data_IF_123284164586
#
_entry.id   IF_123284164586
#
_cell.length_a   1.000
_cell.length_b   1.000
_cell.length_c   1.000
_cell.angle_alpha   90.00
_cell.angle_beta   90.00
_cell.angle_gamma   90.00
#
_symmetry.space_group_name_H-M   'P 1'
#
loop_
_entity.id
_entity.type
_entity.pdbx_description
1 polymer ?
#
# COMPACT_ATOMS: atom_id res chain seq x y z
N UNK A 1 18.75 -7.04 13.95
CA UNK A 1 18.90 -6.35 12.86
C UNK A 1 18.70 -7.74 11.92
N UNK A 2 17.62 -7.50 11.26
CA UNK A 2 17.19 -7.94 10.32
C UNK A 2 18.18 -8.46 8.68
N UNK A 3 18.85 -9.02 8.95
CA UNK A 3 20.01 -8.89 7.69
C UNK A 3 19.74 -9.30 6.15
N UNK A 4 18.29 -9.98 6.17
CA UNK A 4 17.18 -9.81 5.06
C UNK A 4 17.32 -8.32 4.41
N UNK A 5 17.30 -7.22 4.95
CA UNK A 5 17.25 -5.87 4.80
C UNK A 5 17.88 -5.54 3.70
N UNK A 6 19.29 -6.11 4.10
CA UNK A 6 20.59 -5.36 3.02
C UNK A 6 20.37 -5.99 1.77
N UNK A 7 19.98 -7.24 1.56
CA UNK A 7 19.96 -8.66 0.63
C UNK A 7 19.03 -7.27 -0.23
N UNK A 8 17.75 -6.98 0.65
CA UNK A 8 16.35 -6.53 -0.01
C UNK A 8 16.83 -4.89 -0.90
N UNK A 9 17.52 -4.51 -0.24
CA UNK A 9 18.37 -2.60 -0.62
C UNK A 9 19.70 -3.16 -1.46
N UNK A 10 20.25 -4.33 -1.42
CA UNK A 10 21.50 -4.36 -2.63
C UNK A 10 20.41 -4.96 -4.01
N UNK A 11 19.47 -5.49 -3.83
CA UNK A 11 18.22 -5.94 -5.39
C UNK A 11 17.74 -4.46 -5.60
N UNK A 12 17.67 -3.63 -4.65
CA UNK A 12 16.90 -2.28 -5.04
C UNK A 12 17.29 -1.39 -5.70
N UNK A 13 18.83 -1.33 -5.37
CA UNK A 13 19.61 -0.82 -5.94
C UNK A 13 20.49 -0.74 -7.20
N UNK A 14 19.94 -2.39 -7.20
CA UNK A 14 20.39 -2.64 -8.59
C UNK A 14 19.31 -2.06 -10.06
N UNK A 15 18.11 -2.40 -9.79
CA UNK A 15 17.21 -1.45 -10.63
C UNK A 15 16.25 -2.91 -11.19
N UNK A 16 17.26 -4.11 -11.19
CA UNK A 16 17.02 -5.22 -11.64
C UNK A 16 15.72 -5.96 -11.19
N UNK A 17 14.96 -6.24 -12.46
CA UNK A 17 13.35 -6.30 -12.15
C UNK A 17 13.39 -7.62 -11.72
N UNK A 18 14.19 -8.56 -12.29
CA UNK A 18 14.10 -10.22 -11.71
C UNK A 18 14.71 -10.03 -9.98
N UNK A 19 15.77 -9.22 -9.72
CA UNK A 19 15.75 -9.68 -8.04
C UNK A 19 14.62 -8.63 -7.44
N UNK A 20 14.18 -7.53 -7.67
CA UNK A 20 13.01 -6.71 -6.99
C UNK A 20 11.83 -7.69 -7.01
N UNK A 21 11.71 -8.46 -8.17
CA UNK A 21 9.84 -9.34 -8.37
C UNK A 21 11.25 -10.43 -7.22
N UNK A 22 11.99 -11.24 -6.90
CA UNK A 22 12.10 -12.09 -5.91
C UNK A 22 11.75 -11.61 -5.06
N UNK A 23 12.27 -9.83 -4.14
CA UNK A 23 11.82 -8.95 -2.92
C UNK A 23 10.58 -9.11 -3.13
N UNK A 24 9.80 -8.76 -3.94
CA UNK A 24 8.15 -8.69 -3.60
C UNK A 24 7.98 -10.06 -3.18
N UNK A 25 7.90 -10.96 -3.93
CA UNK A 25 7.33 -12.50 -3.32
C UNK A 25 7.86 -12.93 -2.27
N UNK A 26 9.05 -12.67 -1.91
CA UNK A 26 9.25 -13.05 -0.58
C UNK A 26 8.50 -12.16 0.53
N UNK A 27 8.29 -10.81 0.92
CA UNK A 27 7.44 -10.05 1.79
C UNK A 27 5.73 -10.62 1.17
N UNK A 28 5.66 -11.05 -0.09
CA UNK A 28 4.22 -11.58 -0.27
C UNK A 28 4.05 -13.00 0.45
N UNK A 29 5.01 -13.65 0.99
CA UNK A 29 4.64 -15.30 1.63
C UNK A 29 4.48 -14.30 3.30
N UNK A 30 5.08 -13.27 3.51
CA UNK A 30 5.04 -12.70 4.72
C UNK A 30 4.14 -12.95 5.58
N UNK A 31 3.27 -13.08 6.93
CA UNK A 31 2.56 -12.86 7.48
C UNK A 31 2.73 -11.47 7.92
N UNK A 32 1.36 -10.73 8.17
CA UNK A 32 1.19 -9.51 8.87
C UNK A 32 2.31 -9.00 10.18
N UNK A 33 2.73 -9.90 10.89
CA UNK A 33 3.75 -9.58 11.96
C UNK A 33 4.98 -9.51 11.59
N UNK A 34 5.75 -10.13 10.37
CA UNK A 34 6.56 -10.00 9.89
C UNK A 34 6.99 -9.15 9.02
N UNK A 35 5.34 -8.83 8.54
CA UNK A 35 5.71 -7.42 7.44
C UNK A 35 5.52 -6.18 7.87
N UNK A 36 4.87 -6.17 9.47
CA UNK A 36 5.09 -4.96 10.10
C UNK A 36 6.52 -4.57 11.04
N UNK A 37 7.22 -5.92 11.44
CA UNK A 37 8.33 -5.73 11.74
C UNK A 37 9.50 -5.15 10.65
N UNK A 38 9.60 -5.99 9.61
CA UNK A 38 10.09 -5.92 8.60
C UNK A 38 9.95 -4.08 8.02
N UNK A 39 8.85 -3.08 7.44
CA UNK A 39 8.52 -1.91 7.70
C UNK A 39 9.47 -1.10 8.75
N UNK A 40 8.87 -1.61 9.93
CA UNK A 40 9.90 -0.68 10.69
C UNK A 40 11.36 -0.56 10.79
N UNK A 41 12.14 -1.86 9.98
CA UNK A 41 13.56 -1.98 9.84
C UNK A 41 14.04 -1.04 8.64
N UNK A 42 13.08 -1.21 7.66
CA UNK A 42 13.00 -0.96 6.38
C UNK A 42 12.91 0.57 5.76
N UNK A 43 11.82 0.99 6.37
CA UNK A 43 11.04 1.99 5.48
C UNK A 43 11.62 3.59 5.76
N UNK A 44 12.54 3.82 6.25
CA UNK A 44 13.36 4.88 6.50
C UNK A 44 14.13 4.86 5.17
N UNK A 45 14.90 3.96 5.02
CA UNK A 45 16.10 3.47 4.29
C UNK A 45 15.54 3.58 2.76
N UNK A 46 14.29 2.74 2.59
CA UNK A 46 12.77 2.67 1.31
C UNK A 46 12.87 4.12 0.88
N UNK A 47 12.27 5.46 1.76
CA UNK A 47 12.41 6.72 1.88
C UNK A 47 13.47 7.27 0.99
N UNK A 48 14.71 7.21 2.07
CA UNK A 48 15.58 7.67 1.62
C UNK A 48 16.18 7.19 -0.19
N UNK A 49 16.21 6.05 -0.49
CA UNK A 49 16.15 5.70 -1.59
C UNK A 49 15.51 5.82 -2.90
N UNK A 50 14.57 6.24 -2.58
CA UNK A 50 13.09 6.90 -3.53
C UNK A 50 14.21 8.15 -3.39
N UNK A 51 13.78 9.33 -2.73
CA UNK A 51 14.10 10.77 -2.46
C UNK A 51 15.55 10.97 -3.35
N UNK A 52 16.50 9.97 -3.07
CA UNK A 52 17.80 10.35 -3.31
C UNK A 52 18.72 9.62 -5.04
N UNK A 53 17.40 9.07 -5.56
CA UNK A 53 17.99 8.31 -6.87
C UNK A 53 17.17 9.21 -7.62
N UNK A 54 17.74 9.06 -8.73
CA UNK A 54 17.51 10.08 -10.39
C UNK A 54 17.12 8.65 -10.79
N UNK A 55 17.45 7.53 -10.97
CA UNK A 55 17.03 6.46 -11.54
C UNK A 55 15.47 5.91 -11.09
N UNK A 56 14.53 6.33 -12.33
CA UNK A 56 13.00 5.82 -12.09
C UNK A 56 12.92 4.37 -12.24
N UNK A 57 14.04 3.32 -12.65
CA UNK A 57 13.46 2.02 -12.00
C UNK A 57 14.03 1.68 -10.29
N UNK A 58 14.65 2.46 -10.25
CA UNK A 58 15.18 2.18 -8.62
C UNK A 58 13.99 3.13 -7.64
N UNK A 59 13.63 3.94 -7.91
CA UNK A 59 12.39 4.72 -7.72
C UNK A 59 11.22 3.75 -8.01
N UNK A 60 10.97 2.91 -9.14
CA UNK A 60 9.73 2.32 -8.83
C UNK A 60 10.10 1.01 -7.97
N UNK A 61 10.86 0.72 -8.56
CA UNK A 61 11.40 -0.74 -7.24
C UNK A 61 10.61 -0.31 -6.08
N UNK A 62 11.93 0.74 -5.31
CA UNK A 62 11.43 1.53 -4.16
C UNK A 62 10.10 1.30 -3.08
N UNK A 63 8.93 2.21 -4.61
CA UNK A 63 7.89 2.09 -4.20
C UNK A 63 6.72 1.08 -4.83
N UNK A 64 7.52 -0.35 -5.58
CA UNK A 64 6.53 -1.26 -5.14
C UNK A 64 6.93 -2.20 -4.25
N UNK A 65 7.92 -2.08 -3.58
CA UNK A 65 8.27 -2.65 -2.09
C UNK A 65 7.65 -2.47 -1.00
N UNK A 66 7.23 -0.49 -0.94
CA UNK A 66 6.71 -0.14 0.08
C UNK A 66 5.56 -0.34 0.02
N UNK A 67 4.72 -0.87 -1.13
CA UNK A 67 3.03 -0.73 -1.12
C UNK A 67 3.00 -1.94 -0.85
N UNK A 68 3.82 -3.56 -1.18
CA UNK A 68 4.18 -4.89 -0.66
C UNK A 68 3.94 -4.86 1.09
N UNK A 69 4.39 -3.62 1.62
CA UNK A 69 4.41 -3.94 3.11
C UNK A 69 3.55 -3.26 3.52
N UNK A 70 2.62 -2.12 2.90
CA UNK A 70 0.70 -1.93 3.36
C UNK A 70 0.00 -3.04 3.43
N UNK A 71 -0.67 -3.44 4.32
CA UNK A 71 -1.50 -4.50 5.09
C UNK A 71 -2.38 -4.97 3.83
N UNK A 72 -3.06 -3.79 3.18
CA UNK A 72 -4.23 -4.12 2.66
C UNK A 72 -5.43 -4.75 3.22
N UNK A 73 -5.13 -6.11 1.76
CA UNK A 73 -6.51 -6.91 2.08
C UNK A 73 -6.25 -8.28 2.86
N UNK A 74 -4.58 -7.88 3.64
CA UNK A 74 -4.07 -8.58 4.40
C UNK A 74 -5.24 -8.49 6.08
N UNK A 75 -4.53 -7.93 6.48
CA UNK A 75 -6.08 -6.87 7.47
C UNK A 75 -7.38 -7.63 7.53
N UNK A 76 -8.27 -7.26 6.35
CA UNK A 76 -9.55 -7.89 6.15
C UNK A 76 -9.39 -9.27 6.65
N UNK A 77 -9.11 -10.24 6.46
CA UNK A 77 -9.02 -11.61 6.71
C UNK A 77 -8.81 -11.58 8.80
N UNK A 78 -7.70 -10.95 8.79
CA UNK A 78 -7.40 -10.51 10.20
C UNK A 78 -8.39 -10.48 11.28
N UNK A 79 -8.95 -8.99 10.83
CA UNK A 79 -10.48 -8.72 11.29
C UNK A 79 -11.44 -9.95 11.20
N UNK A 80 -11.71 -10.22 10.32
CA UNK A 80 -12.75 -11.45 10.15
C UNK A 80 -12.79 -12.44 10.54
N UNK A 81 -11.65 -13.19 10.69
CA UNK A 81 -11.06 -14.57 11.22
C UNK A 81 -11.41 -14.67 12.54
N UNK A 82 -11.49 -13.04 13.08
CA UNK A 82 -11.22 -13.02 15.16
C UNK A 82 -10.04 -13.77 15.80
N UNK A 83 -9.01 -13.79 14.41
CA UNK A 83 -8.00 -14.48 14.81
C UNK A 83 -6.75 -13.79 15.47
N UNK A 84 -7.07 -14.45 16.74
CA UNK A 84 -6.24 -14.09 18.10
C UNK A 84 -5.05 -14.41 18.03
N UNK A 85 -4.40 -15.05 17.00
CA UNK A 85 -3.11 -15.68 17.21
C UNK A 85 -2.56 -14.65 16.88
N UNK A 86 -2.60 -13.48 15.36
CA UNK A 86 -2.00 -12.15 15.63
C UNK A 86 -1.98 -10.82 16.70
N UNK A 87 -0.78 -10.71 16.95
CA UNK A 87 -0.75 -10.00 17.79
C UNK A 87 -0.47 -8.39 17.44
N UNK A 88 -1.33 -8.26 16.14
CA UNK A 88 -1.19 -6.75 15.60
C UNK A 88 -1.98 -5.71 16.45
N UNK A 89 -0.70 -4.97 16.63
CA UNK A 89 -0.85 -3.63 17.05
C UNK A 89 -2.02 -2.82 16.33
N UNK A 90 -3.23 -2.12 16.13
CA UNK A 90 -3.91 -1.87 15.32
C UNK A 90 -3.33 -0.32 15.64
N UNK A 91 -2.85 0.33 16.24
CA UNK A 91 -2.21 1.74 16.60
C UNK A 91 -0.85 1.83 15.32
N UNK A 92 0.05 0.80 15.69
CA UNK A 92 1.22 0.70 15.07
C UNK A 92 0.64 0.27 13.00
N UNK A 93 -0.26 -0.62 13.16
CA UNK A 93 -0.70 -0.62 11.25
C UNK A 93 -1.24 0.77 11.09
N UNK A 94 -1.73 1.34 11.95
CA UNK A 94 -2.25 2.60 11.69
C UNK A 94 -1.54 3.49 10.95
N UNK A 95 -0.41 3.68 11.81
CA UNK A 95 0.76 4.49 12.12
C UNK A 95 1.94 4.49 10.38
N UNK A 96 2.19 3.17 10.45
CA UNK A 96 2.66 2.26 9.71
C UNK A 96 2.10 2.61 7.92
N UNK A 97 0.96 2.69 8.07
CA UNK A 97 -0.41 2.73 6.98
C UNK A 97 -0.07 4.51 6.62
N UNK A 98 -0.51 5.42 7.41
CA UNK A 98 0.29 6.45 7.27
C UNK A 98 1.36 6.94 6.65
N UNK A 99 2.40 6.76 7.26
CA UNK A 99 3.88 6.83 6.86
C UNK A 99 4.13 6.49 5.18
N UNK A 100 3.31 4.86 5.09
CA UNK A 100 3.43 4.55 3.70
C UNK A 100 2.61 5.63 2.88
N UNK A 101 1.34 6.22 2.82
CA UNK A 101 0.91 6.82 2.77
C UNK A 101 1.45 8.21 2.26
N UNK A 102 2.25 8.72 3.01
CA UNK A 102 3.32 10.07 2.78
C UNK A 102 3.85 9.19 1.66
N UNK A 103 4.77 8.30 1.55
CA UNK A 103 5.85 8.06 0.58
C UNK A 103 4.98 7.68 -0.87
N UNK A 104 3.47 7.06 -1.00
CA UNK A 104 2.97 6.98 -1.93
C UNK A 104 1.95 8.11 -2.35
N UNK A 105 1.96 9.35 -1.61
CA UNK A 105 1.55 10.36 -2.17
C UNK A 105 2.56 11.29 -3.07
N UNK A 106 3.64 11.03 -2.34
CA UNK A 106 5.06 12.01 -3.22
C UNK A 106 5.13 11.30 -4.24
N UNK A 107 5.28 9.87 -4.28
CA UNK A 107 5.57 8.81 -6.05
C UNK A 107 4.66 9.40 -6.87
N UNK A 108 3.09 9.99 -6.37
CA UNK A 108 2.27 9.83 -7.43
C UNK A 108 2.86 11.68 -7.83
N UNK A 109 3.30 11.97 -7.68
CA UNK A 109 3.74 13.50 -8.77
C UNK A 109 4.90 12.96 -9.42
N UNK A 110 5.78 11.97 -9.45
CA UNK A 110 7.14 11.85 -9.83
C UNK A 110 6.50 11.67 -11.62
N UNK A 111 7.78 11.79 -12.13
CA UNK A 111 8.25 12.54 -13.46
C UNK A 111 8.06 10.67 -14.21
N UNK A 112 8.12 9.98 -13.79
CA UNK A 112 8.22 8.70 -14.56
C UNK A 112 6.95 8.31 -13.84
N UNK A 113 6.21 7.81 -15.28
CA UNK A 113 4.17 7.28 -15.06
C UNK A 113 4.46 6.10 -14.77
N UNK A 114 5.83 5.62 -14.91
CA UNK A 114 5.70 3.70 -13.76
C UNK A 114 5.35 3.84 -12.10
N UNK A 115 6.10 4.96 -11.68
CA UNK A 115 6.50 5.10 -10.41
C UNK A 115 4.89 5.57 -9.86
N UNK A 116 4.46 6.22 -10.89
CA UNK A 116 2.97 6.86 -10.32
C UNK A 116 2.07 5.70 -10.60
N UNK A 117 2.01 5.05 -11.42
CA UNK A 117 1.29 3.75 -11.42
C UNK A 117 1.65 2.49 -10.30
N UNK A 118 2.44 2.54 -10.09
CA UNK A 118 3.16 1.68 -8.54
C UNK A 118 2.31 2.36 -7.43
N UNK A 119 2.60 3.65 -7.32
CA UNK A 119 1.98 4.09 -6.07
C UNK A 119 0.56 4.63 -6.11
N UNK A 120 -0.06 4.40 -7.54
CA UNK A 120 -1.66 4.31 -7.48
C UNK A 120 -2.54 2.77 -6.95
N UNK A 121 -1.18 1.96 -7.31
CA UNK A 121 -1.58 0.85 -6.65
C UNK A 121 -1.77 0.53 -5.10
N UNK A 122 -0.58 0.82 -4.81
CA UNK A 122 -0.19 0.76 -3.31
C UNK A 122 -1.31 1.48 -2.45
N UNK A 123 -1.79 3.01 -2.93
CA UNK A 123 -2.95 3.51 -2.29
C UNK A 123 -4.48 2.79 -2.14
N UNK A 124 -4.50 1.92 -3.11
CA UNK A 124 -5.78 1.13 -3.15
C UNK A 124 -5.57 0.18 -1.65
N UNK A 125 -4.45 -0.24 -1.53
CA UNK A 125 -4.17 -0.90 -0.16
C UNK A 125 -4.21 -0.19 1.01
N UNK A 126 -3.74 0.90 0.58
CA UNK A 126 -4.29 2.23 2.05
C UNK A 126 -6.07 2.41 1.93
N UNK A 127 -6.07 2.56 0.96
CA UNK A 127 -7.72 3.07 1.24
C UNK A 127 -8.66 1.34 2.22
N UNK A 128 -7.90 0.31 1.37
CA UNK A 128 -8.25 -0.79 2.32
C UNK A 128 -8.48 -0.72 3.61
N UNK A 129 -6.82 -1.00 4.17
CA UNK A 129 -6.54 -0.68 5.39
C UNK A 129 -7.07 0.38 6.06
N UNK A 130 -7.83 1.59 5.81
CA UNK A 130 -8.13 2.23 6.35
C UNK A 130 -9.73 1.98 6.27
N UNK A 131 -9.98 1.18 5.69
CA UNK A 131 -11.35 0.69 5.42
C UNK A 131 -11.57 -0.57 6.85
N UNK A 132 -10.72 -0.97 6.79
CA UNK A 132 -10.70 -2.37 7.73
C UNK A 132 -10.76 -1.71 8.98
N UNK A 133 -10.04 -0.59 9.11
CA UNK A 133 -9.62 0.45 10.39
C UNK A 133 -10.81 0.85 10.81
N UNK A 134 -12.37 1.06 9.75
CA UNK A 134 -13.52 1.69 10.02
C UNK A 134 -13.06 2.91 10.16
N UNK A 135 -11.81 3.42 9.38
CA UNK A 135 -11.37 5.22 9.51
C UNK A 135 -12.02 5.51 7.53
N UNK A 136 -13.07 6.13 7.96
CA UNK A 136 -13.67 6.45 6.72
C UNK A 136 -13.33 8.26 6.61
N UNK A 137 -12.64 9.02 7.63
CA UNK A 137 -12.49 9.99 7.48
C UNK A 137 -11.53 10.44 6.94
N UNK A 138 -10.23 9.88 7.16
CA UNK A 138 -9.07 9.29 6.71
C UNK A 138 -8.90 8.91 5.26
N UNK A 139 -9.69 8.25 4.40
CA UNK A 139 -10.07 8.11 3.08
C UNK A 139 -10.77 9.49 2.50
N UNK A 140 -11.65 9.80 2.99
CA UNK A 140 -11.94 11.36 2.65
C UNK A 140 -11.03 12.69 2.56
N UNK A 141 -10.44 12.69 3.27
CA UNK A 141 -9.08 13.64 3.72
C UNK A 141 -8.04 12.93 2.46
N UNK A 142 -7.95 11.88 2.26
CA UNK A 142 -6.98 11.71 0.94
C UNK A 142 -7.52 12.35 -0.04
N UNK A 143 -8.85 11.74 -0.73
CA UNK A 143 -9.50 12.23 -1.71
C UNK A 143 -9.45 13.54 -1.77
N UNK A 144 -9.83 14.64 -0.83
CA UNK A 144 -9.27 15.98 -1.24
C UNK A 144 -7.97 15.67 -1.03
N UNK A 145 -7.23 15.81 -0.38
CA UNK A 145 -5.82 15.68 -0.90
C UNK A 145 -5.48 15.47 -2.55
N UNK A 146 -5.64 14.20 -3.02
CA UNK A 146 -5.74 14.09 -4.35
C UNK A 146 -6.18 14.91 -5.55
N UNK A 147 -7.04 15.52 -5.28
CA UNK A 147 -7.87 16.49 -5.99
C UNK A 147 -6.89 17.98 -5.39
N UNK A 148 -6.21 18.07 -5.04
CA UNK A 148 -6.32 19.90 -4.48
C UNK A 148 -4.52 19.15 -5.05
N UNK A 149 -3.79 17.89 -5.27
CA UNK A 149 -2.69 17.99 -5.65
C UNK A 149 -2.73 17.95 -7.47
N UNK A 150 -4.07 17.66 -7.92
CA UNK A 150 -4.29 17.68 -9.26
C UNK A 150 -4.40 18.51 -9.58
N UNK A 151 -4.61 19.64 -8.85
CA UNK A 151 -4.70 21.62 -9.62
C UNK A 151 -3.09 21.93 -10.25
N UNK A 152 -2.33 21.33 -9.77
CA UNK A 152 -0.86 21.62 -9.63
C UNK A 152 -0.28 21.44 -11.20
N UNK A 153 -1.25 19.96 -11.56
CA UNK A 153 -0.53 19.41 -12.72
C UNK A 153 -1.85 19.54 -13.97
N UNK A 154 -1.42 19.75 -15.50
CA UNK A 154 -2.02 19.93 -16.49
C UNK A 154 -1.63 18.43 -17.37
N UNK A 155 -0.40 18.14 -17.24
CA UNK A 155 -0.40 16.52 -17.76
C UNK A 155 -0.89 15.29 -17.52
N UNK A 156 0.20 13.95 -17.45
CA UNK A 156 -0.47 12.68 -16.72
C UNK A 156 -0.68 12.64 -15.13
N UNK A 157 0.25 13.30 -14.38
CA UNK A 157 -0.05 13.40 -13.51
C UNK A 157 -1.40 13.89 -13.03
N UNK A 158 -2.25 15.19 -13.41
CA UNK A 158 -3.38 15.24 -13.29
C UNK A 158 -4.34 14.12 -12.70
N UNK A 159 -4.20 13.32 -14.18
CA UNK A 159 -4.81 12.27 -14.55
C UNK A 159 -4.59 11.05 -13.58
N UNK A 160 -3.43 10.53 -13.58
CA UNK A 160 -3.69 9.78 -12.50
C UNK A 160 -3.77 10.08 -10.89
N UNK A 161 -3.45 11.35 -10.48
CA UNK A 161 -3.75 11.67 -9.26
C UNK A 161 -5.54 11.83 -9.27
N UNK A 162 -6.03 11.70 -10.13
CA UNK A 162 -7.54 11.78 -10.11
C UNK A 162 -8.48 10.93 -10.45
N UNK A 163 -7.61 9.59 -10.72
CA UNK A 163 -7.79 8.37 -11.04
C UNK A 163 -8.12 7.53 -9.43
N UNK A 164 -6.98 8.29 -9.14
CA UNK A 164 -7.07 7.62 -7.66
C UNK A 164 -7.67 7.85 -6.57
N UNK A 165 -8.18 9.24 -6.75
CA UNK A 165 -9.48 9.73 -5.64
C UNK A 165 -10.26 9.09 -6.09
N UNK A 166 -10.67 9.19 -7.56
CA UNK A 166 -11.96 7.86 -7.69
C UNK A 166 -11.45 6.76 -6.95
N UNK A 167 -10.75 5.99 -7.15
CA UNK A 167 -10.52 4.78 -6.43
C UNK A 167 -10.96 5.04 -4.90
N UNK A 168 -10.51 6.23 -4.22
CA UNK A 168 -10.55 6.35 -2.59
C UNK A 168 -12.34 6.86 -2.66
N UNK A 169 -12.88 7.59 -3.71
CA UNK A 169 -14.20 7.68 -3.63
C UNK A 169 -15.25 6.66 -3.74
N UNK A 170 -14.71 5.63 -4.42
CA UNK A 170 -15.65 4.25 -4.93
C UNK A 170 -14.91 3.57 -2.91
N UNK A 171 -14.16 3.65 -2.35
CA UNK A 171 -13.94 2.80 -1.08
C UNK A 171 -15.27 3.45 -0.19
N UNK A 172 -15.22 4.80 -0.17
CA UNK A 172 -16.16 5.57 0.81
C UNK A 172 -17.52 4.98 0.49
N UNK A 173 -17.90 5.04 -1.04
CA UNK A 173 -19.82 4.53 -1.05
C UNK A 173 -19.59 2.94 -0.85
N UNK A 174 -18.40 1.89 -1.10
CA UNK A 174 -18.79 0.77 -1.09
C UNK A 174 -18.90 -0.38 0.20
N UNK A 175 -17.47 0.46 1.03
CA UNK A 175 -17.06 0.31 1.99
C UNK A 175 -16.75 -1.83 2.20
N UNK A 176 -14.98 -1.94 1.37
CA UNK A 176 -15.13 -3.15 1.27
C UNK A 176 -15.58 -4.20 2.50
N UNK A 177 -15.91 -3.75 3.34
CA UNK A 177 -17.18 -5.08 4.16
C UNK A 177 -18.28 -5.03 3.81
N UNK A 178 -18.81 -4.46 3.42
CA UNK A 178 -20.18 -4.33 3.01
C UNK A 178 -19.95 -5.42 1.88
N UNK A 179 -19.07 -5.46 0.76
CA UNK A 179 -18.71 -6.08 -0.53
C UNK A 179 -18.08 -7.38 0.23
N UNK A 180 -17.76 -7.93 1.50
CA UNK A 180 -16.95 -8.82 1.20
C UNK A 180 -18.30 -9.46 2.62
N UNK A 181 -18.92 -9.13 3.05
CA UNK A 181 -20.79 -9.44 3.67
C UNK A 181 -21.04 -10.20 2.73
N UNK A 182 -21.69 -9.14 1.66
CA UNK A 182 -22.48 -9.69 0.29
C UNK A 182 -21.54 -10.98 -0.70
N UNK A 183 -20.04 -11.05 -0.29
CA UNK A 183 -19.55 -12.10 -0.84
C UNK A 183 -19.89 -13.17 0.30
N UNK A 184 -19.95 -13.26 1.47
CA UNK A 184 -19.67 -14.31 1.96
C UNK A 184 -21.23 -14.97 2.34
N UNK A 185 -22.20 -13.58 1.77
CA UNK A 185 -23.74 -14.00 2.01
C UNK A 185 -24.59 -14.63 0.36
N UNK A 186 -23.48 -14.71 -0.04
CA UNK A 186 -23.89 -14.99 -1.56
C UNK A 186 -23.01 -16.70 -1.86
N UNK A 187 -21.93 -16.62 -1.15
CA UNK A 187 -21.39 -18.15 -1.56
C UNK A 187 -20.97 -18.50 -0.06
N UNK A 188 -21.20 -18.16 1.34
CA UNK A 188 -20.85 -19.04 2.36
C UNK A 188 -22.14 -20.01 2.94
N UNK A 189 -23.44 -19.52 1.93
CA UNK A 189 -24.56 -20.89 2.33
C UNK A 189 -24.32 -21.93 1.35
N UNK A 190 -23.25 -21.97 0.25
CA UNK A 190 -23.31 -22.95 -0.55
C UNK A 190 -22.24 -23.90 -0.28
N UNK A 191 -21.70 -23.67 0.62
CA UNK A 191 -20.61 -24.72 1.68
C UNK A 191 -21.22 -25.36 2.59
N UNK A 192 -22.39 -25.32 3.15
CA UNK A 192 -23.52 -26.26 3.91
C UNK A 192 -24.40 -26.97 3.58
N UNK A 193 -23.99 -27.70 2.92
CA UNK A 193 -25.20 -28.84 2.62
C UNK A 193 -24.63 -29.75 1.72
#
# INVERSE_FOLDING_TARGET
>A
MDDRWNDFEDALESGESDRVNEVIEEIKEMDLDERSRLFEVCFDDLTDLYAESDDGYIRQSTVRVAERLVPGIGLIFAVADDDHSLTLDLEDVRQQTDDATGLLLEAMTDDDGRVRNSAKRGLKDVFRTYDSLEDEETIEALAVELEEMATEYSDKRREHLLDAKADAEFFLQSGFGRLLEGFQKEFGDSVNN
#
